data_IF_643787575345
#
_entry.id   IF_643787575345
#
_cell.length_a   1.000
_cell.length_b   1.000
_cell.length_c   1.000
_cell.angle_alpha   90.00
_cell.angle_beta   90.00
_cell.angle_gamma   90.00
#
_symmetry.space_group_name_H-M   'P 1'
#
loop_
_entity.id
_entity.type
_entity.pdbx_description
1 polymer ?
#
# COMPACT_ATOMS: atom_id res chain seq x y z
N UNK A 1 -3.86 22.83 -58.71
CA UNK A 1 -4.88 22.22 -58.65
C UNK A 1 -5.44 21.43 -57.89
N UNK A 2 -6.00 21.18 -56.90
CA UNK A 2 -6.73 19.79 -56.91
C UNK A 2 -6.77 18.53 -57.29
N UNK A 3 -6.61 17.43 -56.51
CA UNK A 3 -6.90 17.00 -54.88
C UNK A 3 -6.73 15.69 -55.17
N UNK A 4 -7.10 15.56 -53.54
CA UNK A 4 -7.79 14.39 -53.29
C UNK A 4 -6.81 12.52 -52.62
N UNK A 5 -6.53 12.48 -51.87
CA UNK A 5 -7.68 11.63 -51.12
C UNK A 5 -6.99 10.94 -49.79
N UNK A 6 -7.41 11.08 -48.55
CA UNK A 6 -8.32 10.38 -47.95
C UNK A 6 -8.16 9.25 -47.24
N UNK A 7 -8.25 9.09 -45.69
CA UNK A 7 -8.57 7.88 -44.80
C UNK A 7 -7.56 6.94 -44.88
N UNK A 8 -6.53 6.62 -43.72
CA UNK A 8 -7.71 5.59 -42.89
C UNK A 8 -7.04 5.51 -41.38
N UNK A 9 -7.41 6.01 -40.26
CA UNK A 9 -6.89 5.92 -39.02
C UNK A 9 -7.62 4.09 -38.64
N UNK A 10 -6.76 3.41 -37.69
CA UNK A 10 -7.21 2.32 -37.94
C UNK A 10 -5.61 1.84 -36.69
N UNK A 11 -4.85 1.43 -35.95
CA UNK A 11 -5.54 0.96 -35.02
C UNK A 11 -4.44 1.20 -33.84
N UNK A 12 -5.09 1.26 -32.71
CA UNK A 12 -4.67 1.50 -30.85
C UNK A 12 -4.04 0.65 -30.86
N UNK A 13 -2.89 0.25 -29.86
CA UNK A 13 -1.59 -0.64 -29.01
C UNK A 13 -1.67 -1.55 -28.99
N UNK A 14 -0.95 -2.71 -29.69
CA UNK A 14 -0.63 -3.71 -29.07
C UNK A 14 0.13 -4.01 -27.72
N UNK A 15 -0.63 -3.90 -26.71
CA UNK A 15 0.13 -4.38 -25.27
C UNK A 15 -0.83 -4.50 -24.43
N UNK A 16 -1.56 -5.47 -24.35
CA UNK A 16 -2.64 -5.83 -23.53
C UNK A 16 -1.60 -7.04 -23.13
N UNK A 17 -0.32 -6.61 -22.10
CA UNK A 17 0.18 -7.82 -21.59
C UNK A 17 -0.56 -8.26 -20.31
N UNK A 18 -1.54 -9.21 -20.91
CA UNK A 18 -2.24 -9.80 -20.03
C UNK A 18 -1.71 -10.44 -18.61
N UNK A 19 -2.69 -10.41 -17.66
CA UNK A 19 -2.65 -10.89 -16.32
C UNK A 19 -1.45 -12.28 -15.88
N UNK A 20 -0.61 -11.90 -15.50
CA UNK A 20 0.02 -13.06 -14.37
C UNK A 20 0.21 -12.37 -13.19
N UNK A 21 -1.20 -12.25 -12.32
CA UNK A 21 -1.03 -13.57 -11.73
C UNK A 21 0.36 -13.88 -10.81
N UNK A 22 1.11 -13.17 -10.14
CA UNK A 22 1.65 -13.15 -8.76
C UNK A 22 0.95 -13.63 -7.86
N UNK A 23 0.35 -14.75 -7.76
CA UNK A 23 0.40 -15.98 -6.97
C UNK A 23 1.25 -16.05 -6.31
N UNK A 24 2.47 -15.50 -4.87
CA UNK A 24 2.79 -15.67 -4.09
C UNK A 24 1.95 -16.87 -3.53
N UNK A 25 1.46 -17.75 -3.20
CA UNK A 25 1.53 -18.85 -2.66
C UNK A 25 3.10 -19.35 -2.18
N UNK A 26 3.23 -18.83 -1.20
CA UNK A 26 4.40 -19.40 0.12
C UNK A 26 3.58 -19.36 1.11
N UNK A 27 3.06 -20.60 1.50
CA UNK A 27 2.89 -21.55 2.51
C UNK A 27 4.31 -21.46 3.44
N UNK A 28 4.82 -20.68 3.89
CA UNK A 28 6.43 -20.95 4.89
C UNK A 28 5.54 -20.54 6.22
N UNK A 29 5.14 -21.63 6.78
CA UNK A 29 4.48 -21.93 8.16
C UNK A 29 6.02 -21.33 8.52
N UNK A 30 5.63 -20.10 10.25
CA UNK A 30 6.32 -20.03 11.08
C UNK A 30 7.44 -18.90 11.13
N UNK A 31 7.30 -17.74 12.03
CA UNK A 31 7.80 -16.56 12.58
C UNK A 31 8.88 -15.97 11.98
N UNK A 32 8.14 -15.37 10.51
CA UNK A 32 9.30 -14.19 9.84
C UNK A 32 8.33 -13.53 10.08
N UNK A 33 8.62 -12.27 10.78
CA UNK A 33 8.25 -10.96 10.67
C UNK A 33 7.73 -10.37 9.73
N UNK A 34 6.19 -10.18 9.27
CA UNK A 34 6.25 -9.81 7.97
C UNK A 34 6.79 -8.41 7.96
N UNK A 35 7.67 -7.84 7.46
CA UNK A 35 8.30 -6.36 7.24
C UNK A 35 7.46 -5.69 6.43
N UNK A 36 7.49 -6.50 5.42
CA UNK A 36 6.04 -5.61 4.45
C UNK A 36 4.74 -5.45 5.30
N UNK A 37 4.40 -5.86 6.10
CA UNK A 37 3.31 -5.43 6.78
C UNK A 37 3.46 -4.01 8.03
N UNK A 38 4.76 -4.23 7.94
CA UNK A 38 5.13 -2.70 8.93
C UNK A 38 5.37 -1.70 8.08
N UNK A 39 5.45 -1.58 7.26
CA UNK A 39 5.72 -0.82 5.96
C UNK A 39 4.43 -0.03 5.28
N UNK A 40 3.76 -1.09 5.02
CA UNK A 40 2.66 -0.52 4.43
C UNK A 40 1.66 0.09 5.85
N UNK A 41 1.86 -0.76 7.27
CA UNK A 41 1.28 0.28 7.70
C UNK A 41 1.51 1.66 8.14
N UNK A 42 3.15 1.62 8.44
CA UNK A 42 3.14 3.04 8.26
C UNK A 42 3.07 4.14 6.90
N UNK A 43 3.13 3.35 6.11
CA UNK A 43 2.45 4.70 4.52
C UNK A 43 1.11 4.69 4.76
N UNK A 44 0.23 3.70 5.32
CA UNK A 44 -1.04 4.06 5.58
C UNK A 44 -1.00 5.23 6.47
N UNK A 45 -0.61 5.48 7.57
CA UNK A 45 -0.06 5.84 8.79
C UNK A 45 -0.23 7.65 8.05
N UNK A 46 1.09 7.48 7.09
CA UNK A 46 1.02 9.01 6.61
C UNK A 46 0.51 9.49 5.61
N UNK A 47 -0.31 9.11 4.91
CA UNK A 47 -1.42 8.66 4.37
C UNK A 47 -2.63 9.86 5.13
N UNK A 48 -2.83 8.71 6.34
CA UNK A 48 -3.87 9.60 7.01
C UNK A 48 -3.64 10.81 7.80
N UNK A 49 -2.13 11.03 7.87
CA UNK A 49 -1.89 12.38 8.62
C UNK A 49 -1.81 13.52 7.31
N UNK A 50 -2.01 12.84 6.03
CA UNK A 50 -1.69 14.02 5.11
C UNK A 50 -3.33 14.59 4.76
N UNK A 51 -4.39 13.48 4.49
CA UNK A 51 -5.24 13.74 4.57
C UNK A 51 -5.99 14.63 6.24
N UNK A 52 -5.54 14.24 7.31
CA UNK A 52 -5.77 15.23 8.46
C UNK A 52 -5.71 16.67 7.74
N UNK A 53 -4.24 16.83 7.47
CA UNK A 53 -3.69 18.05 7.14
C UNK A 53 -4.77 19.25 6.08
N UNK A 54 -5.46 18.72 5.42
CA UNK A 54 -6.12 19.10 4.12
C UNK A 54 -7.26 19.82 5.36
N UNK A 55 -7.42 21.09 4.27
CA UNK A 55 -8.28 22.17 4.53
C UNK A 55 -9.45 21.62 4.58
N UNK A 56 -10.16 20.97 4.09
CA UNK A 56 -11.62 20.64 3.26
C UNK A 56 -12.25 19.66 4.09
N UNK A 57 -11.51 19.07 5.73
CA UNK A 57 -12.18 18.36 6.28
C UNK A 57 -13.30 18.33 7.14
N UNK A 58 -14.13 17.36 7.46
CA UNK A 58 -15.34 17.40 8.76
C UNK A 58 -14.84 17.17 10.09
N UNK A 59 -14.97 17.24 11.12
CA UNK A 59 -14.82 17.14 12.75
C UNK A 59 -14.53 15.33 12.31
N UNK A 60 -16.15 14.79 12.35
CA UNK A 60 -16.50 13.51 12.16
C UNK A 60 -15.55 12.87 11.07
N UNK A 61 -15.00 12.96 10.38
CA UNK A 61 -13.96 12.85 9.52
C UNK A 61 -12.69 12.98 9.85
N UNK A 62 -12.23 13.87 10.61
CA UNK A 62 -10.97 13.95 11.45
C UNK A 62 -10.65 13.03 12.43
N UNK A 63 -12.18 12.79 13.29
CA UNK A 63 -12.11 11.67 14.43
C UNK A 63 -11.51 10.05 13.73
N UNK A 64 -13.03 9.76 12.28
CA UNK A 64 -12.23 8.75 11.76
C UNK A 64 -11.46 8.31 11.29
N UNK A 65 -10.26 9.33 10.65
CA UNK A 65 -8.64 9.09 10.40
C UNK A 65 -8.04 9.25 11.06
N UNK A 66 -8.12 9.99 12.45
CA UNK A 66 -7.22 9.56 13.42
C UNK A 66 -6.92 8.48 14.20
N UNK A 67 -8.45 8.16 14.47
CA UNK A 67 -8.56 6.88 14.94
C UNK A 67 -8.22 5.65 14.11
N UNK A 68 -8.31 5.55 13.06
CA UNK A 68 -7.71 5.38 11.62
C UNK A 68 -6.03 4.86 11.75
N UNK A 69 -5.46 6.11 11.84
CA UNK A 69 -4.30 6.48 12.06
C UNK A 69 -3.77 5.40 13.13
N UNK A 70 -4.01 5.85 14.84
CA UNK A 70 -3.64 5.12 15.61
C UNK A 70 -3.78 4.04 15.60
N UNK A 71 -4.79 3.31 15.08
CA UNK A 71 -4.67 1.80 14.77
C UNK A 71 -3.65 1.07 14.23
N UNK A 72 -3.07 1.62 13.36
CA UNK A 72 -2.15 1.48 11.81
C UNK A 72 -1.01 1.48 12.99
N UNK A 73 -0.45 2.84 13.40
CA UNK A 73 0.66 2.84 14.21
C UNK A 73 1.08 2.23 15.48
N UNK A 74 -0.31 1.83 16.21
CA UNK A 74 -0.23 0.71 16.79
C UNK A 74 0.10 -0.89 17.14
N UNK A 75 -0.60 -1.35 15.11
CA UNK A 75 -0.28 -2.50 14.70
C UNK A 75 1.41 -2.35 14.40
N UNK A 76 2.27 -1.54 14.03
CA UNK A 76 3.34 -1.12 13.55
C UNK A 76 4.09 -1.42 14.70
N UNK A 77 3.90 -0.85 15.85
CA UNK A 77 5.01 -1.08 17.21
C UNK A 77 4.39 -2.45 17.04
N UNK A 78 3.26 -3.51 17.35
CA UNK A 78 3.25 -4.54 17.88
C UNK A 78 4.24 -5.62 17.15
N UNK A 79 4.41 -5.01 15.67
CA UNK A 79 5.11 -5.47 14.93
C UNK A 79 6.50 -5.52 15.27
N UNK A 80 7.11 -4.19 15.80
CA UNK A 80 8.40 -4.06 16.60
C UNK A 80 9.09 -4.47 17.37
N UNK A 81 7.60 -4.58 18.60
CA UNK A 81 7.97 -5.51 19.63
C UNK A 81 7.90 -6.78 19.43
N UNK A 82 7.49 -7.47 18.32
CA UNK A 82 7.88 -9.14 18.26
C UNK A 82 8.80 -8.98 17.93
N UNK A 83 9.74 -7.91 16.89
CA UNK A 83 11.21 -8.07 16.65
C UNK A 83 12.15 -8.02 17.48
N UNK A 84 12.18 -7.08 18.47
CA UNK A 84 12.70 -6.69 19.57
C UNK A 84 12.96 -8.01 20.23
N UNK A 85 11.67 -8.81 20.57
CA UNK A 85 11.66 -10.06 21.71
C UNK A 85 12.27 -11.20 20.77
N UNK A 86 11.88 -11.48 19.44
CA UNK A 86 13.18 -12.87 18.76
C UNK A 86 14.40 -12.26 18.75
N UNK A 87 14.74 -10.88 18.17
CA UNK A 87 16.20 -10.42 18.79
C UNK A 87 16.53 -11.17 19.86
N UNK A 88 16.24 -11.22 21.34
CA UNK A 88 16.52 -11.00 22.44
C UNK A 88 16.47 -12.45 22.65
N UNK A 89 16.09 -13.46 21.87
CA UNK A 89 15.65 -14.83 22.00
C UNK A 89 17.25 -15.81 21.21
N UNK A 90 17.36 -14.96 20.27
CA UNK A 90 18.92 -15.44 19.41
C UNK A 90 19.57 -15.05 20.42
N UNK A 91 20.04 -14.12 21.53
CA UNK A 91 21.53 -13.42 21.87
C UNK A 91 21.27 -14.52 23.39
N UNK A 92 20.67 -15.01 23.51
CA UNK A 92 20.91 -15.79 24.97
C UNK A 92 21.14 -17.37 24.22
#
# INVERSE_FOLDING_TARGET
MKKHTSADSINNPINASVAESHTIESSTESNAIDIGDFEILIDKAKATLSKLSAQEITLKESLALYEEGLANLKKAQDILEKAKLQYQEFKD
#
